data_IF_792704904078
#
_entry.id   IF_792704904078
#
_cell.length_a   1.000
_cell.length_b   1.000
_cell.length_c   1.000
_cell.angle_alpha   90.00
_cell.angle_beta   90.00
_cell.angle_gamma   90.00
#
_symmetry.space_group_name_H-M   'P 1'
#
loop_
_entity.id
_entity.type
_entity.pdbx_description
1 polymer ?
#
# COMPACT_ATOMS: atom_id res chain seq x y z
N UNK A 1 5.43 -7.36 5.00
CA UNK A 1 4.31 -6.63 5.30
C UNK A 1 3.98 -5.80 5.45
N UNK A 2 3.06 -4.63 5.25
CA UNK A 2 2.65 -3.57 5.95
C UNK A 2 1.62 -3.08 5.72
N UNK A 3 0.97 -1.88 6.70
CA UNK A 3 -0.13 -1.22 6.57
C UNK A 3 -0.19 0.27 6.57
N UNK A 4 -1.25 1.19 5.77
CA UNK A 4 -1.51 2.25 5.32
C UNK A 4 0.58 2.61 5.21
N UNK A 5 0.66 3.76 5.86
CA UNK A 5 1.83 4.00 5.77
C UNK A 5 3.02 3.25 5.75
N UNK A 6 3.27 1.78 6.72
CA UNK A 6 3.76 0.97 6.29
C UNK A 6 3.45 -0.41 4.95
N UNK A 7 2.47 0.09 4.37
CA UNK A 7 2.40 -0.55 3.05
C UNK A 7 2.91 0.35 1.94
N UNK A 8 3.31 1.24 2.19
CA UNK A 8 4.07 2.24 1.39
C UNK A 8 5.37 1.86 1.83
N UNK A 9 5.84 1.94 2.77
CA UNK A 9 7.45 1.40 3.03
C UNK A 9 7.50 0.23 2.31
N UNK A 10 6.59 -0.86 2.62
CA UNK A 10 6.94 -2.87 1.94
C UNK A 10 7.07 -1.93 0.43
N UNK A 11 5.86 -1.66 -0.29
CA UNK A 11 6.31 -1.49 -1.53
C UNK A 11 7.60 -0.78 -2.13
N UNK A 12 7.87 0.10 -1.48
CA UNK A 12 9.07 0.70 -1.92
C UNK A 12 10.38 0.08 -1.61
N UNK A 13 10.32 -0.76 -0.29
CA UNK A 13 11.42 -1.57 -0.11
C UNK A 13 11.76 -2.97 -1.10
N UNK A 14 10.25 -3.25 -1.73
CA UNK A 14 10.29 -4.27 -2.97
C UNK A 14 10.94 -3.64 -3.97
N UNK A 15 10.80 -2.15 -4.32
CA UNK A 15 11.13 -1.72 -5.54
C UNK A 15 12.50 -1.59 -5.48
N UNK A 16 13.41 -0.83 -4.14
CA UNK A 16 14.37 -0.73 -3.98
C UNK A 16 15.49 -2.51 -3.79
N UNK A 17 14.81 -3.30 -3.33
CA UNK A 17 15.27 -4.39 -3.25
C UNK A 17 14.63 -5.30 -3.47
N UNK A 18 14.66 -5.78 -4.76
CA UNK A 18 13.57 -6.96 -5.39
C UNK A 18 14.43 -8.30 -4.86
N UNK A 19 15.55 -8.30 -4.75
CA UNK A 19 15.98 -10.05 -4.22
C UNK A 19 16.39 -10.51 -3.05
N UNK A 20 15.91 -9.40 -1.65
CA UNK A 20 15.88 -9.71 -0.55
C UNK A 20 14.55 -9.98 0.06
N UNK A 21 13.15 -9.99 -0.52
CA UNK A 21 12.32 -10.49 -0.08
C UNK A 21 11.23 -11.03 -1.08
N UNK A 22 11.14 -12.37 -0.83
CA UNK A 22 10.54 -13.29 -1.47
C UNK A 22 8.84 -13.12 -1.87
N UNK A 23 7.95 -12.35 -1.29
CA UNK A 23 7.15 -11.63 -1.40
C UNK A 23 6.44 -10.67 -0.43
N UNK A 24 5.49 -9.98 -0.69
CA UNK A 24 4.94 -8.49 0.25
C UNK A 24 3.55 -8.63 0.32
N UNK A 25 3.04 -7.97 1.37
CA UNK A 25 1.23 -7.81 1.58
C UNK A 25 1.61 -6.59 2.11
N UNK A 26 0.68 -5.38 0.96
CA UNK A 26 0.52 -4.15 1.48
C UNK A 26 -1.31 -4.07 1.70
N UNK A 27 -1.39 -4.15 3.27
CA UNK A 27 -2.41 -3.34 3.25
C UNK A 27 -3.17 -1.63 3.42
N UNK A 28 -4.25 -1.03 2.65
CA UNK A 28 -4.45 0.07 2.98
C UNK A 28 -3.52 0.60 2.59
N UNK A 29 -2.48 0.62 1.55
CA UNK A 29 -1.14 1.49 1.59
C UNK A 29 -1.32 2.74 1.12
N UNK A 30 -0.36 3.68 1.44
CA UNK A 30 -0.31 4.89 1.09
C UNK A 30 0.26 4.82 -0.32
N UNK A 31 0.34 5.41 -1.30
CA UNK A 31 0.68 4.86 -2.58
C UNK A 31 0.59 5.78 -3.93
N UNK A 32 -0.18 6.69 -3.38
CA UNK A 32 0.55 8.31 -4.35
C UNK A 32 0.17 9.70 -3.40
N UNK A 33 1.45 10.04 -3.18
CA UNK A 33 1.84 10.81 -2.70
C UNK A 33 1.39 12.61 -3.31
N UNK A 34 0.96 12.29 -4.29
CA UNK A 34 0.70 13.59 -5.21
C UNK A 34 -0.92 14.02 -5.37
N UNK A 35 -1.92 12.33 -5.19
CA UNK A 35 -3.14 12.56 -5.21
C UNK A 35 -3.16 12.74 -3.89
N UNK A 36 -2.70 12.25 -2.62
CA UNK A 36 -2.54 12.36 -1.12
C UNK A 36 -2.84 14.07 -1.03
N UNK A 37 -1.85 14.48 -1.20
CA UNK A 37 -1.61 16.08 -0.96
C UNK A 37 -3.10 16.66 -1.79
N UNK A 38 -3.66 16.25 -2.60
CA UNK A 38 -4.77 16.64 -3.40
C UNK A 38 -6.13 16.86 -2.21
N UNK A 39 -6.30 15.67 -1.66
CA UNK A 39 -7.64 15.27 -0.84
C UNK A 39 -7.52 15.81 0.73
N UNK A 40 -5.83 15.62 1.13
CA UNK A 40 -5.94 15.65 2.68
C UNK A 40 -5.74 16.99 2.96
N UNK A 41 -6.11 17.67 4.50
CA UNK A 41 -6.30 18.67 4.77
C UNK A 41 -4.98 19.26 5.17
N UNK A 42 -4.42 21.01 4.78
CA UNK A 42 -3.49 21.72 5.05
C UNK A 42 -2.66 21.76 6.58
N UNK A 43 -3.28 20.91 7.48
CA UNK A 43 -2.23 20.68 8.63
C UNK A 43 -1.20 19.46 8.00
N UNK A 44 -1.80 18.17 7.17
CA UNK A 44 -0.97 16.57 6.55
C UNK A 44 0.07 17.70 5.35
N UNK A 45 -0.56 18.41 4.85
CA UNK A 45 0.68 19.35 3.70
C UNK A 45 1.54 19.44 4.47
N UNK A 46 1.36 20.84 5.11
CA UNK A 46 2.50 21.20 5.90
C UNK A 46 3.34 20.55 6.65
N UNK A 47 2.55 18.98 7.42
CA UNK A 47 3.52 17.84 8.08
C UNK A 47 5.11 17.31 6.46
N UNK A 48 4.44 17.36 5.77
CA UNK A 48 4.75 16.44 4.49
C UNK A 48 6.07 17.45 3.84
N UNK A 49 5.66 19.03 3.79
CA UNK A 49 6.46 19.96 3.03
C UNK A 49 7.97 20.52 4.52
N UNK A 50 7.39 20.30 5.22
CA UNK A 50 8.23 20.41 6.63
C UNK A 50 9.82 20.12 6.41
N UNK A 51 11.07 20.61 6.66
CA UNK A 51 12.30 20.46 6.85
C UNK A 51 12.91 18.95 7.45
N UNK A 52 12.26 18.33 8.37
CA UNK A 52 12.54 16.87 8.49
C UNK A 52 11.75 15.74 7.81
N UNK A 53 11.08 16.19 6.83
CA UNK A 53 10.19 15.12 6.18
C UNK A 53 10.67 15.38 4.39
N UNK A 54 9.60 15.97 3.34
CA UNK A 54 10.41 16.00 2.14
C UNK A 54 10.75 17.46 2.16
N UNK A 55 10.65 18.58 3.07
CA UNK A 55 11.50 19.77 2.91
C UNK A 55 10.86 21.03 1.63
N UNK A 56 9.98 20.09 1.11
CA UNK A 56 9.27 20.83 0.24
C UNK A 56 7.56 21.02 -0.38
N UNK A 57 6.68 21.40 -0.48
CA UNK A 57 5.47 21.53 -1.04
C UNK A 57 5.32 20.57 -2.77
N UNK A 58 4.36 19.96 -2.29
CA UNK A 58 4.43 19.37 -3.93
C UNK A 58 4.34 20.11 -4.98
N UNK A 59 4.12 21.22 -4.64
CA UNK A 59 4.49 22.93 -5.92
C UNK A 59 6.16 22.75 -6.16
N UNK A 60 6.43 22.81 -5.40
CA UNK A 60 8.18 23.23 -5.39
C UNK A 60 8.53 21.80 -5.84
N UNK A 61 8.19 20.93 -6.00
CA UNK A 61 9.25 20.00 -5.76
C UNK A 61 8.34 18.46 -6.31
N UNK A 62 7.32 18.31 -7.03
CA UNK A 62 7.06 17.20 -7.54
C UNK A 62 7.07 16.07 -7.92
N UNK A 63 8.33 16.32 -8.42
CA UNK A 63 9.12 14.70 -8.52
C UNK A 63 9.77 13.79 -7.42
N UNK A 64 10.11 14.99 -6.24
CA UNK A 64 10.21 14.43 -4.89
C UNK A 64 9.16 13.25 -4.35
N UNK A 65 7.66 14.61 -4.67
CA UNK A 65 6.70 13.08 -4.20
C UNK A 65 6.40 11.85 -5.21
N UNK A 66 6.28 11.98 -6.73
CA UNK A 66 6.54 10.75 -7.27
C UNK A 66 7.92 9.92 -6.63
N UNK A 67 8.70 10.35 -6.71
CA UNK A 67 9.88 9.37 -6.41
C UNK A 67 9.79 8.46 -5.06
N UNK A 68 9.05 9.38 -3.90
CA UNK A 68 8.12 8.41 -3.13
C UNK A 68 7.14 8.10 -3.28
N UNK A 69 6.95 8.27 -4.44
CA UNK A 69 5.08 6.97 -4.58
C UNK A 69 5.16 6.15 -5.20
N UNK A 70 4.76 4.76 -4.84
CA UNK A 70 4.55 3.72 -5.23
C UNK A 70 4.16 3.25 -6.35
N UNK A 71 2.67 3.88 -6.67
CA UNK A 71 2.20 4.17 -7.87
C UNK A 71 2.89 4.76 -9.44
N UNK A 72 3.60 6.02 -8.93
CA UNK A 72 4.41 6.27 -10.19
C UNK A 72 5.94 5.81 -9.94
N UNK A 73 6.12 4.33 -9.46
CA UNK A 73 7.39 3.05 -9.79
C UNK A 73 6.66 2.15 -9.72
N UNK A 74 5.68 1.98 -9.99
CA UNK A 74 4.87 0.90 -10.39
C UNK A 74 5.76 -0.30 -11.68
N UNK A 75 6.59 0.41 -12.02
CA UNK A 75 7.39 -0.70 -13.28
C UNK A 75 8.90 -1.18 -12.24
N UNK A 76 8.93 -0.98 -11.29
CA UNK A 76 9.94 -1.14 -10.07
C UNK A 76 9.32 -2.67 -9.81
N UNK A 77 8.57 -2.93 -9.40
CA UNK A 77 8.19 -4.10 -9.05
C UNK A 77 8.58 -5.49 -9.95
N UNK A 78 9.15 -6.51 -8.72
CA UNK A 78 9.25 -7.74 -9.25
C UNK A 78 9.31 -8.90 -8.65
N UNK A 79 8.93 -8.76 -7.37
CA UNK A 79 8.81 -9.31 -6.44
C UNK A 79 7.02 -9.52 -5.92
N UNK A 80 6.30 -10.53 -6.31
CA UNK A 80 4.93 -10.83 -5.72
C UNK A 80 4.36 -10.02 -4.48
N UNK A 81 3.07 -9.82 -4.83
CA UNK A 81 2.80 -8.80 -3.73
C UNK A 81 1.17 -8.97 -3.94
N UNK A 82 0.72 -9.09 -2.59
CA UNK A 82 -0.83 -9.22 -2.54
C UNK A 82 -1.42 -7.50 -1.77
N UNK A 83 -2.47 -7.04 -2.65
CA UNK A 83 -2.86 -5.62 -2.25
C UNK A 83 -4.05 -5.43 -1.86
N UNK A 84 -4.70 -5.21 -0.64
CA UNK A 84 -5.69 -5.22 0.11
C UNK A 84 -6.20 -3.69 0.06
N UNK A 85 -7.29 -3.13 0.20
CA UNK A 85 -7.99 -1.95 0.35
C UNK A 85 -9.50 -1.72 0.72
N UNK A 86 -9.90 -0.71 0.85
CA UNK A 86 -11.68 -0.69 0.95
C UNK A 86 -12.27 0.82 0.58
N UNK A 87 -13.57 0.72 -0.43
CA UNK A 87 -14.08 1.80 -0.89
C UNK A 87 -14.09 2.90 0.21
N UNK A 88 -14.78 2.36 1.81
CA UNK A 88 -15.07 3.28 2.75
C UNK A 88 -13.24 3.86 3.51
N UNK A 89 -12.57 3.43 2.76
CA UNK A 89 -11.32 4.68 3.72
C UNK A 89 -11.36 5.76 3.75
N UNK A 90 -11.77 6.48 5.08
CA UNK A 90 -11.45 7.82 5.22
C UNK A 90 -9.80 8.39 5.31
N UNK A 91 -9.27 7.58 5.73
CA UNK A 91 -7.59 8.18 5.75
C UNK A 91 -6.70 7.94 4.17
N UNK A 92 -6.74 6.37 3.93
CA UNK A 92 -6.22 6.31 2.48
C UNK A 92 -7.45 6.27 1.10
N UNK A 93 -7.84 6.97 0.73
CA UNK A 93 -8.65 7.62 0.07
C UNK A 93 -9.04 6.04 -1.01
N UNK A 94 -9.44 5.07 -1.08
CA UNK A 94 -9.03 4.28 -2.79
C UNK A 94 -8.37 4.77 -3.62
N UNK A 95 -8.99 5.79 -3.98
CA UNK A 95 -8.43 6.72 -5.34
C UNK A 95 -6.53 6.37 -5.74
N UNK A 96 -6.30 6.51 -4.50
CA UNK A 96 -4.74 6.10 -4.12
C UNK A 96 -4.20 4.94 -4.73
N UNK A 97 -5.02 3.73 -4.55
CA UNK A 97 -4.79 2.47 -4.42
C UNK A 97 -5.37 1.77 -5.31
N UNK A 98 -6.37 2.31 -6.49
CA UNK A 98 -7.08 2.37 -7.76
C UNK A 98 -5.63 2.94 -8.71
N UNK A 99 -5.20 4.32 -8.68
CA UNK A 99 -3.92 4.66 -9.40
C UNK A 99 -3.23 3.41 -9.22
N UNK A 100 -2.30 3.17 -7.95
CA UNK A 100 -1.03 1.72 -8.07
C UNK A 100 -1.56 0.50 -8.97
N UNK A 101 -2.85 0.15 -8.58
CA UNK A 101 -3.30 -0.78 -9.83
C UNK A 101 -3.30 -1.00 -10.97
N UNK A 102 -3.75 0.65 -11.32
CA UNK A 102 -3.92 0.93 -12.93
C UNK A 102 -2.35 0.86 -13.48
N UNK A 103 -1.66 1.30 -12.31
CA UNK A 103 0.15 1.38 -12.86
C UNK A 103 0.66 0.59 -12.71
N UNK A 104 0.63 -0.85 -11.98
CA UNK A 104 0.87 -2.19 -12.25
C UNK A 104 0.76 -2.79 -12.98
N UNK A 105 -0.73 -2.84 -13.47
CA UNK A 105 -1.37 -3.11 -14.71
C UNK A 105 -1.01 -2.89 -15.78
N UNK A 106 -0.47 -1.48 -16.03
CA UNK A 106 -0.13 -0.64 -17.30
C UNK A 106 1.31 -0.87 -17.53
N UNK A 107 2.18 -0.85 -16.36
CA UNK A 107 3.81 -1.65 -16.13
C UNK A 107 3.81 -3.18 -16.43
N UNK A 108 2.33 -3.95 -16.74
CA UNK A 108 2.73 -5.33 -17.49
C UNK A 108 3.10 -6.42 -15.83
N UNK A 109 2.62 -6.11 -14.79
CA UNK A 109 3.18 -6.70 -13.42
C UNK A 109 2.63 -7.56 -12.84
N UNK A 110 3.13 -8.66 -12.40
CA UNK A 110 2.06 -9.60 -11.90
C UNK A 110 2.03 -9.35 -10.10
N UNK A 111 0.64 -9.16 -9.77
CA UNK A 111 0.49 -9.21 -8.67
C UNK A 111 -1.16 -9.65 -8.33
N UNK A 112 -1.60 -9.75 -7.09
CA UNK A 112 -2.93 -10.10 -6.56
C UNK A 112 -3.57 -8.48 -5.43
N UNK A 113 -4.60 -8.33 -5.89
CA UNK A 113 -5.39 -7.52 -5.10
C UNK A 113 -6.54 -7.45 -5.12
N UNK A 114 -7.07 -6.62 -4.05
CA UNK A 114 -8.66 -7.09 -3.79
C UNK A 114 -8.90 -5.52 -2.82
N UNK A 115 -9.98 -4.93 -3.53
CA UNK A 115 -10.79 -3.79 -3.11
C UNK A 115 -11.76 -4.36 -2.52
N UNK A 116 -12.14 -4.25 -1.18
CA UNK A 116 -13.53 -4.38 -0.21
C UNK A 116 -14.41 -3.54 -0.86
N UNK A 117 -15.96 -4.07 -0.15
CA UNK A 117 -16.94 -2.64 -0.40
C UNK A 117 -17.07 -2.16 0.99
N UNK A 118 -16.96 -1.37 1.47
CA UNK A 118 -17.67 -0.94 2.79
C UNK A 118 -17.24 -1.66 3.76
N UNK A 119 -15.82 -1.81 3.68
CA UNK A 119 -15.17 -3.04 4.65
C UNK A 119 -15.77 -2.50 6.44
N UNK A 120 -16.34 -3.79 7.14
CA UNK A 120 -16.56 -2.86 8.71
C UNK A 120 -14.85 -2.66 9.12
N UNK A 121 -15.29 -0.93 9.61
CA UNK A 121 -13.75 -0.21 10.07
C UNK A 121 -13.64 0.51 8.97
N UNK A 122 -13.66 0.54 7.86
CA UNK A 122 -13.06 1.41 7.41
C UNK A 122 -11.50 1.39 6.88
N UNK A 123 -10.42 2.22 7.11
CA UNK A 123 -9.27 2.36 7.73
C UNK A 123 -8.72 0.89 8.06
N UNK A 124 -9.63 0.74 9.39
CA UNK A 124 -9.20 -0.38 10.40
C UNK A 124 -9.69 -1.57 10.16
N UNK A 125 -10.33 -2.10 8.87
CA UNK A 125 -10.43 -3.32 8.68
C UNK A 125 -10.36 -4.14 9.36
N UNK A 126 -8.84 -5.12 8.72
CA UNK A 126 -8.40 -5.88 9.27
C UNK A 126 -7.54 -5.93 10.37
N UNK A 127 -7.47 -4.87 11.52
CA UNK A 127 -6.83 -4.64 12.54
C UNK A 127 -7.76 -5.23 14.17
N UNK A 128 -9.37 -4.97 13.31
CA UNK A 128 -10.72 -5.24 14.37
C UNK A 128 -10.97 -6.48 14.72
N UNK A 129 -11.33 -7.08 15.60
CA UNK A 129 -11.55 -8.29 16.14
C UNK A 129 -12.89 -8.58 15.66
N UNK A 130 -13.22 -8.69 14.31
CA UNK A 130 -14.25 -9.32 13.55
C UNK A 130 -14.29 -10.58 12.52
N UNK A 131 -15.38 -10.83 12.10
CA UNK A 131 -14.89 -11.95 11.43
C UNK A 131 -14.57 -11.46 9.94
N UNK A 132 -15.37 -10.24 9.54
CA UNK A 132 -14.43 -10.41 8.64
C UNK A 132 -12.61 -9.79 8.24
N UNK A 133 -12.73 -9.27 9.37
CA UNK A 133 -10.89 -9.17 9.76
C UNK A 133 -10.33 -10.33 9.78
N UNK A 134 -10.65 -11.09 10.58
CA UNK A 134 -10.11 -12.50 10.54
C UNK A 134 -9.80 -13.07 9.64
N UNK A 135 -10.84 -13.26 8.03
CA UNK A 135 -10.97 -13.82 6.95
C UNK A 135 -10.24 -12.86 6.20
N UNK A 136 -9.78 -11.87 5.71
CA UNK A 136 -8.72 -10.91 5.62
C UNK A 136 -7.80 -10.84 5.78
N UNK A 137 -6.92 -11.07 7.21
CA UNK A 137 -6.16 -11.91 7.60
C UNK A 137 -5.90 -13.10 7.26
N UNK A 138 -6.62 -13.72 6.89
CA UNK A 138 -6.23 -15.51 6.80
C UNK A 138 -6.16 -15.70 4.72
N UNK A 139 -6.67 -14.34 3.98
CA UNK A 139 -6.53 -14.73 3.21
C UNK A 139 -4.84 -14.12 2.71
N UNK A 140 -4.43 -12.79 3.40
CA UNK A 140 -3.02 -12.51 3.59
C UNK A 140 -1.95 -13.39 3.69
N UNK A 141 -2.04 -13.95 4.70
CA UNK A 141 -1.67 -15.02 5.04
C UNK A 141 -1.00 -16.36 4.31
N UNK A 142 -2.32 -17.00 3.50
CA UNK A 142 -2.44 -18.03 2.71
C UNK A 142 -1.72 -17.60 1.26
N UNK A 143 -1.88 -16.33 0.97
CA UNK A 143 -1.11 -15.36 -0.16
C UNK A 143 0.38 -15.39 0.19
N UNK A 144 0.96 -15.05 1.62
CA UNK A 144 2.05 -15.47 2.05
C UNK A 144 3.14 -16.55 1.89
N UNK A 145 1.64 -17.53 2.30
CA UNK A 145 2.49 -18.90 2.68
C UNK A 145 2.78 -19.81 1.22
N UNK A 146 1.93 -19.32 0.42
CA UNK A 146 2.29 -20.19 -1.10
C UNK A 146 4.09 -19.73 -1.51
N UNK A 147 4.56 -18.53 -0.86
CA UNK A 147 5.75 -17.81 -1.49
C UNK A 147 6.73 -18.74 -0.17
N UNK A 148 6.43 -19.07 0.73
CA UNK A 148 7.54 -18.42 1.68
C UNK A 148 7.02 -20.26 2.41
N UNK A 149 6.67 -20.81 2.01
CA UNK A 149 6.71 -22.76 2.25
C UNK A 149 7.34 -22.72 4.02
N UNK A 150 5.54 -22.21 5.09
CA UNK A 150 5.95 -22.22 6.74
C UNK A 150 6.32 -23.88 6.62
N UNK A 151 6.39 -23.96 7.52
CA UNK A 151 6.63 -25.25 8.37
C UNK A 151 4.96 -25.81 8.42
N UNK A 152 4.50 -26.70 8.44
CA UNK A 152 3.17 -27.35 8.83
C UNK A 152 3.21 -27.39 10.10
N UNK A 153 2.09 -26.72 10.83
CA UNK A 153 1.78 -25.87 11.89
C UNK A 153 1.52 -27.63 12.70
N UNK A 154 1.73 -27.56 14.06
CA UNK A 154 1.38 -28.62 15.04
C UNK A 154 0.02 -28.58 14.59
N UNK A 155 -1.28 -29.54 14.06
CA UNK A 155 -2.31 -29.54 14.90
C UNK A 155 -3.20 -29.11 15.91
#
# INVERSE_FOLDING_TARGET
>A
MGFSHGGLITLMNLYAHPKDFKVGYAGVPVSDLVARMGYHDQGYRDLFSAPYHIGKTVREDIEEYRRRSPAWNAEKLQTPILIHTTTNDEDVNVLEVENLIKSLKMAGKTFEHKIYENAPGGHQFNRLDTKFARESRAEAYRFLAKHLNPPEGEK
#
